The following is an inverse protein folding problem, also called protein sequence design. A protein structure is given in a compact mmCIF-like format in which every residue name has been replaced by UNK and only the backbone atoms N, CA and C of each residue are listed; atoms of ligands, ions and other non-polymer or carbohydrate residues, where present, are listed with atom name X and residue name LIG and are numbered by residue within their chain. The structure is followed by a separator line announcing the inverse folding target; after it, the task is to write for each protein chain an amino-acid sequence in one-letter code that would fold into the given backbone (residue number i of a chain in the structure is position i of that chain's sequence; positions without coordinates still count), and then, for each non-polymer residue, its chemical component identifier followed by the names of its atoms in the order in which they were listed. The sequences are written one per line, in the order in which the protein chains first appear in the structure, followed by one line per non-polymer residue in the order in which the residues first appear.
data_IF_497629368992
#
_entry.id   IF_497629368992
#
_cell.length_a   1.000
_cell.length_b   1.000
_cell.length_c   1.000
_cell.angle_alpha   90.00
_cell.angle_beta   90.00
_cell.angle_gamma   90.00
#
_symmetry.space_group_name_H-M   'P 1'
#
loop_
_entity.id
_entity.type
_entity.pdbx_description
1 polymer ?
#
# COMPACT_ATOMS: atom_id res chain seq x y z
N UNK A 1 -3.36 -16.45 -25.93
CA UNK A 1 -4.65 -15.82 -25.50
C UNK A 1 -4.19 -14.49 -24.54
N UNK A 2 -4.68 -13.61 -24.78
CA UNK A 2 -4.91 -12.25 -24.61
C UNK A 2 -5.34 -12.09 -23.36
N UNK A 3 -5.04 -11.82 -22.17
CA UNK A 3 -5.75 -11.97 -20.71
C UNK A 3 -5.78 -9.95 -20.85
N UNK A 4 -6.51 -9.77 -21.67
CA UNK A 4 -6.94 -8.55 -21.59
C UNK A 4 -8.02 -8.11 -20.35
N UNK A 5 -7.68 -8.27 -18.86
CA UNK A 5 -8.67 -8.36 -18.20
C UNK A 5 -8.69 -7.02 -18.03
N UNK A 6 -9.39 -6.12 -18.50
CA UNK A 6 -9.70 -4.73 -18.13
C UNK A 6 -9.97 -4.36 -16.96
N UNK A 7 -9.19 -4.32 -15.94
CA UNK A 7 -9.67 -3.80 -14.73
C UNK A 7 -10.31 -2.81 -15.21
N UNK A 8 -11.59 -2.56 -15.07
CA UNK A 8 -13.00 -1.31 -15.30
C UNK A 8 -11.87 -0.26 -14.12
N UNK A 9 -11.58 0.60 -14.69
CA UNK A 9 -11.05 1.76 -13.60
C UNK A 9 -11.86 2.23 -12.67
N UNK A 10 -11.27 1.76 -11.26
CA UNK A 10 -12.43 2.38 -9.61
C UNK A 10 -13.68 1.14 -9.61
N UNK A 11 -13.41 0.13 -10.02
CA UNK A 11 -14.78 -0.86 -9.69
C UNK A 11 -15.03 -1.29 -7.93
N UNK A 12 -13.48 -0.72 -7.66
CA UNK A 12 -13.48 -1.39 -5.75
C UNK A 12 -13.22 -2.55 -5.61
N UNK A 13 -12.86 -3.51 -6.64
CA UNK A 13 -12.25 -5.04 -6.55
C UNK A 13 -10.37 -5.06 -7.11
N UNK A 14 -10.29 -5.96 -6.45
CA UNK A 14 -8.86 -6.71 -6.19
C UNK A 14 -8.98 -8.05 -6.76
N UNK A 15 -7.83 -8.45 -7.14
CA UNK A 15 -7.42 -10.14 -7.49
C UNK A 15 -6.45 -10.54 -6.04
N UNK A 16 -7.02 -11.11 -5.39
CA UNK A 16 -5.99 -11.86 -4.78
C UNK A 16 -5.43 -13.39 -5.60
N UNK A 17 -4.38 -13.45 -5.13
CA UNK A 17 -3.21 -15.07 -5.38
C UNK A 17 -3.65 -15.84 -4.31
N UNK A 18 -4.39 -16.83 -3.73
CA UNK A 18 -4.60 -17.93 -2.98
C UNK A 18 -3.11 -18.29 -2.95
N UNK A 19 -2.72 -19.13 -1.63
CA UNK A 19 -1.14 -19.81 -1.81
C UNK A 19 -1.51 -20.45 -0.56
N UNK A 20 -0.72 -21.37 -0.19
CA UNK A 20 -0.93 -22.34 1.29
C UNK A 20 0.53 -22.28 1.92
N UNK A 21 0.42 -21.67 2.94
CA UNK A 21 2.01 -22.37 3.90
C UNK A 21 1.51 -23.33 5.17
N UNK A 22 2.08 -24.51 4.71
CA UNK A 22 1.28 -25.15 5.43
C UNK A 22 0.38 -25.80 5.31
N UNK A 23 -1.03 -26.20 6.13
CA UNK A 23 -2.20 -26.47 6.17
C UNK A 23 -3.34 -25.45 5.73
N UNK A 24 -2.58 -24.02 5.88
CA UNK A 24 -3.59 -22.68 6.09
C UNK A 24 -3.56 -21.91 4.49
N UNK A 25 -4.89 -21.06 4.31
CA UNK A 25 -4.71 -20.62 2.89
C UNK A 25 -4.35 -19.16 3.08
N UNK A 26 -3.72 -18.47 2.89
CA UNK A 26 -3.40 -16.95 3.00
C UNK A 26 -3.61 -16.38 1.21
N UNK A 27 -3.66 -15.35 1.38
CA UNK A 27 -3.99 -14.39 -0.19
C UNK A 27 -2.89 -13.34 -0.53
N UNK A 28 -2.40 -12.62 -1.26
CA UNK A 28 -1.64 -11.42 -2.00
C UNK A 28 -2.36 -11.26 -2.88
N UNK A 29 -2.16 -9.36 -2.78
CA UNK A 29 -2.91 -8.78 -4.10
C UNK A 29 -1.98 -9.21 -5.18
N UNK A 30 -2.74 -9.59 -6.29
CA UNK A 30 -1.76 -9.91 -7.58
C UNK A 30 -1.06 -8.60 -8.02
N UNK A 31 -1.28 -7.54 -7.86
CA UNK A 31 -0.80 -6.56 -8.60
C UNK A 31 0.36 -6.12 -7.75
N UNK A 32 0.72 -6.78 -7.14
CA UNK A 32 2.05 -6.73 -6.06
C UNK A 32 2.96 -8.04 -6.60
N UNK A 33 2.69 -8.73 -7.71
CA UNK A 33 3.14 -10.21 -7.64
C UNK A 33 4.19 -9.80 -9.54
N UNK A 34 4.96 -9.73 -9.37
CA UNK A 34 5.63 -9.56 -10.74
C UNK A 34 5.81 -10.85 -11.37
N UNK A 35 6.43 -12.63 -10.97
CA UNK A 35 6.27 -12.91 -11.21
C UNK A 35 5.91 -14.75 -10.26
N UNK A 36 5.45 -16.09 -10.64
CA UNK A 36 5.43 -17.08 -10.12
C UNK A 36 6.47 -18.00 -10.50
N UNK A 37 8.15 -18.40 -9.27
CA UNK A 37 8.62 -19.73 -10.02
C UNK A 37 8.27 -20.61 -9.63
N UNK A 38 9.20 -22.18 -9.61
CA UNK A 38 9.15 -23.69 -8.64
C UNK A 38 10.39 -22.49 -8.05
N UNK A 39 10.72 -23.29 -6.93
CA UNK A 39 11.36 -23.64 -6.22
C UNK A 39 13.08 -23.42 -6.46
N UNK A 40 13.96 -22.45 -6.07
CA UNK A 40 15.28 -22.46 -6.59
C UNK A 40 16.25 -22.59 -5.42
N UNK A 41 17.16 -23.70 -5.49
CA UNK A 41 18.22 -23.62 -4.24
C UNK A 41 19.13 -22.11 -4.15
N UNK A 42 19.14 -21.93 -2.74
CA UNK A 42 19.51 -20.62 -2.18
C UNK A 42 20.73 -20.35 -1.72
N UNK A 43 21.40 -19.34 -1.90
CA UNK A 43 22.94 -19.20 -1.40
C UNK A 43 22.38 -19.16 0.28
N UNK A 44 22.88 -18.90 1.47
CA UNK A 44 22.47 -18.85 2.62
C UNK A 44 23.46 -17.25 2.97
N UNK A 45 22.59 -16.27 3.54
CA UNK A 45 23.75 -15.12 4.36
C UNK A 45 24.05 -14.98 5.44
N UNK A 46 25.41 -14.80 5.94
CA UNK A 46 25.86 -14.73 7.00
C UNK A 46 24.94 -14.08 7.93
N UNK A 47 24.81 -13.89 9.03
CA UNK A 47 24.07 -12.72 9.85
C UNK A 47 22.84 -12.15 9.44
N UNK A 48 21.99 -12.74 8.33
CA UNK A 48 20.66 -12.48 8.23
C UNK A 48 19.73 -12.45 9.03
N UNK A 49 18.37 -12.08 9.24
CA UNK A 49 17.34 -12.20 10.01
C UNK A 49 16.83 -13.68 9.40
N UNK A 50 16.09 -14.41 10.82
CA UNK A 50 15.55 -15.78 10.85
C UNK A 50 15.08 -16.38 9.65
N UNK A 51 13.90 -15.10 9.56
CA UNK A 51 13.40 -15.49 8.13
C UNK A 51 13.63 -15.26 6.50
N UNK A 52 15.05 -14.86 6.62
CA UNK A 52 15.71 -14.65 5.07
C UNK A 52 16.34 -16.26 4.96
N UNK A 53 16.12 -16.52 3.90
CA UNK A 53 16.64 -18.24 3.50
C UNK A 53 17.70 -18.42 2.45
N UNK A 54 18.18 -17.08 2.03
CA UNK A 54 19.24 -16.39 1.14
C UNK A 54 18.88 -15.79 0.37
N UNK A 55 19.70 -15.77 -0.78
CA UNK A 55 19.56 -15.17 -2.27
C UNK A 55 19.65 -15.92 -3.52
N UNK A 56 18.87 -15.53 -4.59
CA UNK A 56 19.14 -16.78 -5.75
C UNK A 56 19.21 -15.35 -6.83
N UNK A 57 19.94 -16.03 -7.83
CA UNK A 57 19.84 -15.21 -8.76
C UNK A 57 19.06 -15.51 -10.11
N UNK A 58 17.68 -15.79 -10.54
CA UNK A 58 16.59 -16.10 -11.77
C UNK A 58 17.67 -14.61 -12.34
N UNK A 59 17.77 -15.59 -14.05
CA UNK A 59 17.33 -14.14 -15.21
C UNK A 59 18.71 -13.26 -14.97
N UNK A 60 20.13 -13.14 -14.39
CA UNK A 60 20.81 -12.27 -13.88
C UNK A 60 20.26 -11.00 -12.89
N UNK A 61 19.17 -11.02 -11.88
CA UNK A 61 18.66 -10.27 -11.10
C UNK A 61 19.07 -11.32 -9.54
N UNK A 62 19.82 -9.84 -8.77
CA UNK A 62 20.01 -11.12 -7.41
C UNK A 62 18.53 -10.90 -6.57
N UNK A 63 17.79 -11.93 -6.21
CA UNK A 63 16.91 -11.54 -5.27
C UNK A 63 16.84 -12.56 -4.07
N UNK A 64 16.46 -11.46 -3.23
CA UNK A 64 16.10 -12.08 -1.54
C UNK A 64 15.20 -13.10 -1.39
N UNK A 65 15.00 -14.32 -1.27
CA UNK A 65 14.29 -15.32 -0.64
C UNK A 65 13.83 -15.41 1.08
N UNK A 66 12.47 -15.49 0.78
CA UNK A 66 12.12 -15.32 2.57
C UNK A 66 10.68 -16.39 2.82
N UNK A 67 11.53 -16.98 3.77
CA UNK A 67 10.62 -18.06 4.21
C UNK A 67 9.04 -17.86 4.97
N UNK A 68 8.19 -17.83 4.14
CA UNK A 68 6.85 -16.88 5.17
C UNK A 68 6.19 -18.35 5.81
N UNK A 69 6.74 -19.32 6.31
CA UNK A 69 6.57 -20.02 7.09
C UNK A 69 7.05 -20.07 8.15
N UNK A 70 8.71 -19.22 8.58
CA UNK A 70 9.33 -19.01 9.38
C UNK A 70 8.40 -17.31 9.89
N UNK A 71 8.05 -16.51 9.06
CA UNK A 71 7.21 -15.30 9.39
C UNK A 71 5.92 -15.12 9.88
N UNK A 72 5.36 -16.42 9.62
CA UNK A 72 4.21 -17.24 10.34
C UNK A 72 4.47 -17.99 11.75
N UNK A 73 5.86 -18.17 12.16
CA UNK A 73 6.03 -18.62 13.38
C UNK A 73 5.73 -20.41 12.88
N UNK A 74 6.05 -20.69 11.99
CA UNK A 74 5.59 -22.14 11.55
C UNK A 74 6.80 -23.11 11.44
N UNK A 75 7.83 -22.85 12.04
CA UNK A 75 9.22 -23.54 11.38
C UNK A 75 9.72 -22.87 10.10
N UNK A 76 10.34 -24.04 9.58
CA UNK A 76 11.75 -23.32 8.49
C UNK A 76 10.84 -23.84 7.54
N UNK A 77 11.23 -23.41 6.23
CA UNK A 77 10.67 -24.01 4.52
C UNK A 77 11.66 -25.41 4.52
N UNK A 78 10.91 -26.29 3.70
CA UNK A 78 12.09 -27.46 3.20
C UNK A 78 12.12 -26.89 1.77
N UNK A 79 12.71 -27.58 0.96
CA UNK A 79 12.89 -27.39 0.00
C UNK A 79 12.27 -28.16 -1.01
N UNK A 80 11.83 -26.99 -2.11
CA UNK A 80 10.36 -27.21 -2.81
C UNK A 80 9.58 -25.63 -3.29
N UNK A 81 8.09 -26.48 -3.16
CA UNK A 81 7.26 -25.16 -3.29
C UNK A 81 7.56 -24.09 -4.31
N UNK A 82 7.19 -23.10 -4.00
CA UNK A 82 7.28 -21.77 -5.24
C UNK A 82 7.54 -20.75 -4.80
N UNK A 83 8.16 -19.82 -5.48
CA UNK A 83 8.35 -18.50 -4.77
C UNK A 83 7.58 -17.35 -5.43
N UNK A 84 6.97 -16.81 -4.95
CA UNK A 84 6.01 -15.60 -5.06
C UNK A 84 6.97 -14.12 -5.40
N UNK A 85 7.38 -14.09 -6.70
CA UNK A 85 8.39 -12.64 -6.08
C UNK A 85 7.79 -11.69 -7.04
N UNK A 86 8.00 -10.68 -5.88
CA UNK A 86 6.92 -9.07 -5.63
C UNK A 86 8.20 -7.87 -6.14
N UNK A 87 7.83 -6.74 -6.07
CA UNK A 87 8.35 -6.07 -6.15
C UNK A 87 7.83 -5.21 -5.20
N UNK A 88 8.18 -4.64 -4.20
CA UNK A 88 7.88 -3.31 -3.00
C UNK A 88 9.30 -2.50 -3.07
N UNK A 89 8.67 -1.07 -3.04
CA UNK A 89 9.49 -0.27 -3.32
C UNK A 89 10.98 -0.42 -4.07
N UNK A 90 10.63 -1.16 -5.21
CA UNK A 90 12.08 -1.43 -6.35
C UNK A 90 13.14 -2.06 -5.66
N UNK A 91 12.11 -2.91 -4.85
CA UNK A 91 13.08 -3.98 -3.86
C UNK A 91 12.31 -5.66 -4.77
N UNK A 92 12.96 -6.77 -5.56
CA UNK A 92 12.68 -7.70 -5.68
C UNK A 92 12.88 -8.72 -4.68
N UNK A 93 11.80 -9.28 -4.03
CA UNK A 93 11.41 -10.38 -3.09
C UNK A 93 10.94 -11.78 -3.52
N UNK A 94 11.03 -12.70 -3.39
CA UNK A 94 11.22 -13.62 -3.29
C UNK A 94 10.50 -14.35 -1.77
N UNK A 95 8.74 -14.62 -1.90
CA UNK A 95 8.44 -15.77 -0.85
C UNK A 95 8.42 -16.74 -0.84
N UNK A 96 8.88 -17.47 -0.02
CA UNK A 96 8.98 -19.21 -0.31
C UNK A 96 7.56 -19.31 0.45
N UNK A 97 6.15 -19.99 -0.30
CA UNK A 97 5.11 -21.06 -0.20
C UNK A 97 5.15 -22.44 -0.72
N UNK A 98 4.27 -23.41 0.26
CA UNK A 98 3.98 -24.42 -0.59
C UNK A 98 3.71 -24.85 -1.87
N UNK A 99 2.47 -23.97 -2.14
CA UNK A 99 1.43 -24.64 -3.28
C UNK A 99 0.81 -23.22 -3.49
N UNK A 100 0.91 -22.43 -4.51
CA UNK A 100 -0.83 -21.81 -5.32
C UNK A 100 -1.47 -22.78 -5.48
N UNK A 101 -2.34 -21.72 -5.21
CA UNK A 101 -3.69 -22.22 -5.51
C UNK A 101 -4.92 -21.89 -6.62
N UNK A 102 -5.05 -20.42 -6.64
CA UNK A 102 -5.47 -19.75 -8.07
C UNK A 102 -5.62 -18.51 -7.16
N UNK A 103 -6.42 -17.88 -8.51
CA UNK A 103 -6.68 -16.01 -8.26
C UNK A 103 -8.21 -16.00 -8.35
N UNK A 104 -8.29 -15.54 -7.21
CA UNK A 104 -10.08 -14.97 -7.47
C UNK A 104 -9.98 -13.03 -6.67
N UNK A 105 -11.06 -12.99 -7.80
CA UNK A 105 -11.75 -11.43 -7.56
C UNK A 105 -12.35 -11.44 -6.36
N UNK A 106 -12.18 -10.45 -5.91
CA UNK A 106 -13.05 -10.00 -4.59
C UNK A 106 -13.11 -8.43 -4.64
N UNK A 107 -14.71 -8.13 -3.96
CA UNK A 107 -14.60 -6.72 -3.75
C UNK A 107 -14.31 -6.09 -2.42
N UNK A 108 -13.45 -4.91 -2.08
CA UNK A 108 -12.66 -4.15 -1.05
C UNK A 108 -13.91 -4.60 0.03
N UNK A 109 -15.66 -4.37 -0.04
CA UNK A 109 -16.11 -4.55 0.85
C UNK A 109 -16.50 -6.03 1.35
N UNK A 110 -16.13 -6.86 0.94
CA UNK A 110 -15.99 -8.16 1.22
C UNK A 110 -14.88 -8.60 2.21
N UNK A 111 -13.65 -8.00 2.33
CA UNK A 111 -12.58 -8.31 3.38
C UNK A 111 -12.76 -7.72 4.32
N UNK A 112 -12.61 -8.51 5.24
CA UNK A 112 -13.43 -8.30 6.74
C UNK A 112 -12.05 -8.02 7.30
N UNK A 113 -11.69 -6.64 8.50
CA UNK A 113 -10.99 -6.30 9.15
C UNK A 113 -10.78 -7.36 10.44
N UNK A 114 -9.14 -8.17 10.35
CA UNK A 114 -9.60 -8.66 11.42
C UNK A 114 -9.51 -8.05 13.43
N UNK A 115 -10.49 -8.37 14.17
CA UNK A 115 -10.90 -8.29 15.24
C UNK A 115 -9.54 -7.89 16.19
N UNK A 116 -9.44 -7.00 16.87
CA UNK A 116 -8.17 -6.79 17.94
C UNK A 116 -8.24 -8.04 18.97
N UNK A 117 -9.37 -9.03 18.72
CA UNK A 117 -8.87 -10.31 19.29
C UNK A 117 -8.27 -11.58 18.30
N UNK A 118 -7.82 -10.64 17.08
CA UNK A 118 -7.19 -12.03 15.75
C UNK A 118 -5.84 -11.20 15.85
N UNK A 119 -5.43 -9.83 15.93
CA UNK A 119 -4.46 -8.98 15.92
C UNK A 119 -3.79 -8.06 17.26
N UNK A 120 -3.14 -9.12 17.38
CA UNK A 120 -2.45 -7.63 18.56
C UNK A 120 -2.28 -6.45 17.76
N UNK A 121 -2.68 -5.75 18.16
CA UNK A 121 -2.87 -4.34 17.01
C UNK A 121 -1.65 -3.44 16.60
N UNK A 122 -0.46 -4.16 16.78
CA UNK A 122 0.76 -3.81 16.65
C UNK A 122 1.24 -4.88 15.93
N UNK A 123 0.89 -5.80 16.56
CA UNK A 123 2.00 -7.40 15.67
C UNK A 123 1.21 -7.96 14.83
N UNK A 124 0.46 -7.65 14.70
CA UNK A 124 -0.59 -8.57 13.08
C UNK A 124 -0.39 -8.73 12.03
N UNK A 125 0.23 -9.74 10.93
CA UNK A 125 0.77 -10.09 9.86
C UNK A 125 -0.58 -9.89 8.69
N UNK A 126 -1.68 -9.54 9.30
CA UNK A 126 -2.87 -9.58 8.39
C UNK A 126 -3.39 -8.26 8.15
N UNK A 127 -4.06 -8.26 6.72
CA UNK A 127 -4.44 -6.73 6.35
C UNK A 127 -5.84 -7.41 6.38
N UNK A 128 -6.53 -8.34 6.37
CA UNK A 128 -7.72 -8.86 5.72
C UNK A 128 -8.04 -10.17 5.74
N UNK A 129 -9.59 -10.37 5.77
CA UNK A 129 -9.57 -11.89 5.68
C UNK A 129 -11.35 -12.13 4.78
N UNK A 130 -11.30 -12.86 3.89
CA UNK A 130 -11.70 -13.06 2.66
C UNK A 130 -12.63 -14.42 3.09
N UNK A 131 -13.71 -14.90 2.73
CA UNK A 131 -14.28 -16.05 2.56
C UNK A 131 -14.68 -16.49 1.42
N UNK A 132 -14.00 -17.90 0.82
CA UNK A 132 -14.48 -18.47 -0.34
C UNK A 132 -14.96 -19.68 -0.28
N UNK A 133 -16.14 -19.45 0.02
CA UNK A 133 -16.84 -21.04 0.07
C UNK A 133 -17.14 -21.52 1.17
N UNK A 134 -16.24 -21.97 1.72
CA UNK A 134 -16.19 -22.95 3.28
C UNK A 134 -14.93 -22.85 3.61
N UNK A 135 -14.21 -22.16 3.12
CA UNK A 135 -13.11 -21.53 3.97
C UNK A 135 -12.48 -19.49 3.69
N UNK A 136 -11.74 -19.89 4.90
CA UNK A 136 -11.05 -18.49 5.42
C UNK A 136 -10.00 -18.31 4.70
N UNK A 137 -9.18 -16.93 4.07
CA UNK A 137 -8.34 -16.99 3.38
C UNK A 137 -7.98 -15.59 3.94
N UNK A 138 -6.51 -15.90 4.66
CA UNK A 138 -6.41 -14.50 5.64
C UNK A 138 -5.18 -13.37 4.59
N UNK A 139 -5.30 -12.65 4.29
CA UNK A 139 -4.85 -11.56 3.12
C UNK A 139 -3.58 -10.87 3.94
N UNK A 140 -1.97 -11.68 3.67
CA UNK A 140 -0.89 -10.93 4.62
C UNK A 140 -0.46 -9.41 4.12
N UNK A 141 -0.26 -8.89 5.39
CA UNK A 141 0.61 -7.70 5.40
C UNK A 141 1.90 -8.16 4.96
N UNK A 142 2.72 -7.98 3.37
CA UNK A 142 3.43 -8.37 3.32
C UNK A 142 4.94 -7.03 3.06
N UNK A 143 4.16 -5.53 3.14
CA UNK A 143 4.98 -4.49 3.64
C UNK A 143 5.50 -4.86 5.16
N UNK A 144 4.51 -5.14 5.98
CA UNK A 144 4.78 -5.06 7.40
C UNK A 144 5.76 -6.83 7.16
N UNK A 145 5.54 -7.62 6.74
CA UNK A 145 6.67 -8.66 7.00
C UNK A 145 8.03 -7.84 6.10
N UNK A 146 7.92 -7.31 5.00
CA UNK A 146 9.52 -7.04 4.74
C UNK A 146 9.81 -5.50 5.62
N UNK A 147 9.20 -4.82 6.07
CA UNK A 147 9.55 -3.95 7.02
C UNK A 147 10.37 -4.32 8.58
N UNK A 148 10.09 -5.19 8.97
CA UNK A 148 10.12 -6.05 10.23
C UNK A 148 11.73 -6.83 10.55
N UNK A 149 12.03 -7.55 8.75
CA UNK A 149 13.00 -7.78 7.97
C UNK A 149 13.84 -7.10 8.05
N UNK A 150 13.67 -5.51 7.44
CA UNK A 150 14.47 -4.95 7.03
C UNK A 150 14.11 -3.36 7.25
N UNK A 151 13.95 -3.13 8.31
CA UNK A 151 13.67 -1.55 8.96
C UNK A 151 14.02 -0.30 7.95
N UNK A 152 15.11 -0.34 7.41
CA UNK A 152 15.70 0.44 6.73
C UNK A 152 14.60 0.80 4.99
N UNK A 153 14.36 -0.53 4.91
CA UNK A 153 12.83 -0.04 3.72
C UNK A 153 11.90 0.59 3.65
N UNK A 154 11.90 0.93 4.97
CA UNK A 154 10.55 1.74 5.77
C UNK A 154 10.31 3.38 5.21
N UNK A 155 9.52 4.34 5.73
CA UNK A 155 9.69 5.54 5.42
C UNK A 155 10.87 6.26 5.68
N UNK A 156 11.24 6.98 4.84
CA UNK A 156 12.66 7.66 5.54
C UNK A 156 12.41 9.21 5.90
N UNK A 157 11.92 8.88 7.43
CA UNK A 157 11.69 10.17 7.72
C UNK A 157 13.27 11.12 7.92
N UNK A 158 13.92 10.37 8.02
CA UNK A 158 15.43 11.43 7.52
C UNK A 158 15.73 12.24 6.51
N UNK A 159 15.14 11.98 5.62
CA UNK A 159 14.83 12.84 4.69
C UNK A 159 14.32 14.09 4.65
N UNK A 160 13.42 14.25 5.51
CA UNK A 160 12.66 15.71 5.74
C UNK A 160 13.72 16.90 6.61
N UNK A 161 14.80 16.16 7.35
CA UNK A 161 15.65 16.86 8.14
C UNK A 161 16.51 17.52 6.79
N UNK A 162 16.58 16.94 5.57
CA UNK A 162 17.20 18.16 4.58
C UNK A 162 16.63 19.13 3.90
N UNK A 163 15.53 19.16 4.12
CA UNK A 163 14.45 20.25 3.35
C UNK A 163 14.51 21.86 4.55
N UNK A 164 15.47 21.92 5.47
CA UNK A 164 15.89 23.42 6.45
C UNK A 164 14.35 23.58 6.91
N UNK A 165 14.96 24.35 7.54
CA UNK A 165 13.73 25.38 8.24
C UNK A 165 12.68 25.71 7.13
N UNK A 166 10.95 25.61 7.82
CA UNK A 166 10.06 25.67 7.39
C UNK A 166 9.03 26.43 8.37
N UNK A 167 8.65 27.33 7.47
CA UNK A 167 7.44 27.65 7.96
C UNK A 167 6.05 27.09 8.27
N UNK A 168 5.39 27.51 9.51
CA UNK A 168 4.01 26.56 9.68
C UNK A 168 3.06 27.01 8.43
N UNK A 169 2.63 26.15 8.27
CA UNK A 169 1.20 26.19 6.61
C UNK A 169 -0.23 25.75 7.55
N UNK A 170 -0.95 26.03 7.36
CA UNK A 170 -2.50 25.89 7.56
C UNK A 170 -3.30 25.61 6.73
N UNK A 171 -2.83 25.07 5.20
CA UNK A 171 -3.38 24.18 4.30
C UNK A 171 -3.79 23.28 5.13
N UNK A 172 -5.14 22.67 5.01
CA UNK A 172 -6.24 21.70 5.08
C UNK A 172 -5.01 20.33 4.17
N UNK A 173 -4.62 19.20 4.76
CA UNK A 173 -4.28 17.79 4.02
C UNK A 173 -5.58 16.60 4.74
N UNK A 174 -6.16 16.12 3.74
CA UNK A 174 -6.71 14.93 4.01
C UNK A 174 -5.85 13.72 3.81
N UNK A 175 -5.83 12.86 4.76
CA UNK A 175 -4.80 11.69 4.64
C UNK A 175 -6.17 10.20 4.33
N UNK A 176 -5.84 9.86 3.64
CA UNK A 176 -6.51 8.13 3.74
C UNK A 176 -5.73 7.09 3.80
N UNK A 177 -5.26 6.52 4.63
CA UNK A 177 -4.58 5.33 5.38
C UNK A 177 -4.72 4.25 5.86
N UNK A 178 -5.07 2.91 5.71
CA UNK A 178 -5.79 1.96 6.82
C UNK A 178 -4.91 1.31 8.02
N UNK A 179 -3.38 1.45 7.50
CA UNK A 179 -2.16 1.40 8.71
C UNK A 179 -2.38 2.10 9.56
N UNK A 180 -2.60 2.34 11.03
CA UNK A 180 -1.68 2.81 12.10
C UNK A 180 -0.71 3.11 11.65
N UNK A 181 0.34 2.84 11.65
CA UNK A 181 1.48 2.74 11.57
C UNK A 181 2.07 4.00 10.80
N UNK A 182 2.12 3.35 9.49
CA UNK A 182 2.19 4.34 8.51
C UNK A 182 1.53 5.24 8.62
N UNK A 183 -0.19 5.63 8.52
CA UNK A 183 -1.35 6.86 9.05
C UNK A 183 -0.22 7.63 9.95
N UNK A 184 0.25 7.31 11.23
CA UNK A 184 0.89 8.38 12.03
C UNK A 184 2.46 8.84 11.67
N UNK A 185 3.43 7.88 11.32
CA UNK A 185 4.38 8.27 10.50
C UNK A 185 4.21 9.10 9.12
N UNK A 186 3.41 9.03 7.97
CA UNK A 186 3.32 9.94 7.32
C UNK A 186 2.43 11.86 8.09
N UNK A 187 2.04 11.40 8.99
CA UNK A 187 1.44 12.51 9.60
C UNK A 187 2.09 13.48 10.70
N UNK A 188 3.16 12.74 11.75
CA UNK A 188 4.50 13.25 12.13
C UNK A 188 5.16 14.06 11.18
N UNK A 189 5.47 13.22 9.94
CA UNK A 189 6.45 13.80 9.25
C UNK A 189 5.99 14.84 8.22
N UNK A 190 4.35 15.22 8.34
CA UNK A 190 4.08 16.36 7.82
C UNK A 190 4.10 17.53 8.73
N UNK A 191 4.05 16.99 9.91
CA UNK A 191 4.13 18.36 11.29
C UNK A 191 5.38 18.75 11.26
N UNK A 192 6.17 17.35 11.10
CA UNK A 192 7.99 17.97 11.00
C UNK A 192 8.09 18.82 9.65
N UNK A 193 7.49 18.29 8.27
CA UNK A 193 7.53 19.56 7.68
C UNK A 193 6.99 21.37 7.87
N UNK A 194 5.95 21.50 8.61
CA UNK A 194 5.36 22.53 8.81
C UNK A 194 4.16 22.50 8.81
N UNK A 195 3.23 21.48 8.35
CA UNK A 195 2.37 21.60 7.89
C UNK A 195 1.34 21.09 9.06
N UNK A 196 0.21 22.04 10.28
CA UNK A 196 -0.25 21.58 10.84
C UNK A 196 -1.27 21.17 11.24
N UNK A 197 -2.54 21.59 10.08
CA UNK A 197 -3.95 20.92 9.73
C UNK A 197 -3.84 19.93 8.58
N UNK A 198 -3.48 18.54 9.43
CA UNK A 198 -3.79 17.06 8.87
C UNK A 198 -4.97 16.58 9.73
N UNK A 199 -5.53 15.98 8.58
CA UNK A 199 -6.60 14.87 8.87
C UNK A 199 -6.64 13.81 8.66
N UNK A 200 -6.70 12.82 9.06
CA UNK A 200 -6.56 11.44 8.68
C UNK A 200 -7.65 10.16 8.47
N UNK A 201 -8.17 9.97 7.74
CA UNK A 201 -9.19 8.47 7.74
C UNK A 201 -8.19 7.14 7.67
N UNK A 202 -9.22 5.87 7.76
CA UNK A 202 -8.55 5.14 7.95
C UNK A 202 -9.50 3.83 6.42
N UNK A 203 -9.50 4.62 5.79
CA UNK A 203 -9.63 4.13 4.04
C UNK A 203 -10.53 5.55 3.70
N UNK A 204 -10.94 4.91 1.83
CA UNK A 204 -11.54 5.91 0.83
C UNK A 204 -13.28 6.24 1.33
N UNK A 205 -14.03 5.67 2.01
CA UNK A 205 -14.92 5.94 2.24
C UNK A 205 -15.43 6.77 3.16
N UNK A 206 -14.41 6.86 4.58
CA UNK A 206 -14.42 8.00 5.21
C UNK A 206 -13.58 9.26 4.68
N UNK A 207 -13.16 9.40 4.05
CA UNK A 207 -12.59 10.66 3.30
C UNK A 207 -13.12 10.98 2.33
N UNK A 208 -13.76 10.09 1.87
CA UNK A 208 -15.54 10.69 0.46
C UNK A 208 -16.29 11.01 1.68
N UNK A 209 -16.49 10.95 2.57
CA UNK A 209 -17.45 11.21 3.36
C UNK A 209 -16.97 12.58 4.14
N UNK A 210 -15.97 12.79 4.63
CA UNK A 210 -15.11 13.94 4.49
C UNK A 210 -15.92 14.63 4.08
N UNK A 211 -15.24 14.23 2.95
CA UNK A 211 -15.06 15.75 2.08
C UNK A 211 -16.94 16.31 1.27
N UNK A 212 -17.90 14.87 1.50
CA UNK A 212 -19.13 15.24 0.59
C UNK A 212 -19.52 16.07 1.75
N UNK A 213 -19.23 15.93 3.29
CA UNK A 213 -20.19 16.65 4.24
C UNK A 213 -19.47 17.88 3.82
N UNK A 214 -18.31 18.38 3.95
CA UNK A 214 -17.51 19.93 3.66
C UNK A 214 -18.01 20.44 2.43
N UNK A 215 -18.12 19.71 1.39
CA UNK A 215 -18.85 20.17 0.26
C UNK A 215 -20.51 20.96 0.79
N UNK A 216 -21.46 19.96 1.45
CA UNK A 216 -22.25 20.29 1.85
C UNK A 216 -22.87 21.29 2.87
N UNK A 217 -22.05 21.61 3.53
CA UNK A 217 -21.51 22.84 4.52
C UNK A 217 -20.98 24.16 3.86
N UNK A 218 -20.56 23.97 2.80
CA UNK A 218 -19.60 24.70 1.97
C UNK A 218 -18.17 24.98 3.08
N UNK A 219 -17.47 24.26 3.34
CA UNK A 219 -16.18 24.08 4.25
C UNK A 219 -15.34 23.23 3.63
N UNK A 220 -15.17 22.92 2.29
CA UNK A 220 -14.49 22.21 1.61
C UNK A 220 -12.78 22.83 1.67
N UNK A 221 -12.76 24.21 1.90
CA UNK A 221 -11.29 24.87 1.61
C UNK A 221 -11.04 24.56 3.24
N UNK A 222 -11.77 24.31 4.41
CA UNK A 222 -11.34 23.92 5.58
C UNK A 222 -11.28 22.54 6.13
N UNK A 223 -11.50 21.59 4.99
CA UNK A 223 -11.27 20.16 5.14
C UNK A 223 -10.09 19.70 3.93
N UNK A 224 -9.99 20.00 2.99
CA UNK A 224 -9.08 19.58 2.36
C UNK A 224 -8.78 20.29 0.96
N UNK A 225 -7.90 20.91 0.92
CA UNK A 225 -6.68 22.00 -0.30
C UNK A 225 -5.94 20.49 -0.70
N UNK A 226 -5.69 19.57 -0.26
CA UNK A 226 -4.83 18.48 -0.96
C UNK A 226 -5.35 17.04 0.02
N UNK A 227 -5.49 16.42 -1.04
CA UNK A 227 -6.00 14.75 -0.91
C UNK A 227 -4.49 13.31 -0.81
N UNK A 228 -3.97 12.94 0.46
CA UNK A 228 -3.15 12.28 -0.12
C UNK A 228 -3.87 11.09 0.41
N UNK A 229 -3.31 9.64 -0.31
CA UNK A 229 -4.42 8.77 -0.06
C UNK A 229 -3.48 7.44 -0.48
N UNK A 230 -3.61 6.42 0.29
CA UNK A 230 -2.95 5.02 -0.20
C UNK A 230 -3.77 4.16 -1.53
N UNK A 231 -3.67 2.93 -1.66
CA UNK A 231 -3.92 2.39 -3.26
C UNK A 231 -4.84 1.30 -1.93
N UNK A 232 -4.08 0.69 -1.57
CA UNK A 232 -4.87 -0.68 -1.11
C UNK A 232 -5.37 -0.25 0.33
N UNK A 233 -7.01 0.14 0.38
CA UNK A 233 -7.61 -0.03 1.81
C UNK A 233 -8.52 -0.55 1.67
N UNK A 234 -9.50 -1.42 2.78
CA UNK A 234 -10.57 -1.88 3.22
C UNK A 234 -11.86 -1.04 2.77
N UNK A 235 -12.86 -1.47 2.34
CA UNK A 235 -13.70 -0.78 1.78
C UNK A 235 -14.18 0.27 0.68
N UNK A 236 -13.14 1.13 0.54
CA UNK A 236 -12.65 2.00 -0.70
C UNK A 236 -11.33 1.98 -0.46
N UNK A 237 -11.01 1.70 -1.83
CA UNK A 237 -9.54 1.88 -2.13
C UNK A 237 -9.17 3.27 -3.11
N UNK A 238 -7.92 3.45 -3.15
CA UNK A 238 -7.47 5.12 -3.19
C UNK A 238 -7.85 6.05 -4.95
N UNK A 239 -7.73 4.91 -5.47
CA UNK A 239 -8.30 4.79 -6.65
C UNK A 239 -9.56 5.34 -6.95
N UNK A 240 -10.47 4.16 -6.32
CA UNK A 240 -12.03 4.68 -6.24
C UNK A 240 -12.12 6.30 -5.44
N UNK A 241 -11.60 6.57 -4.46
CA UNK A 241 -11.42 8.12 -3.81
C UNK A 241 -11.07 8.75 -5.01
N UNK A 242 -9.91 8.84 -5.69
CA UNK A 242 -9.59 9.45 -6.37
C UNK A 242 -10.29 9.80 -8.15
N UNK A 243 -10.56 8.69 -8.35
CA UNK A 243 -12.08 8.72 -9.84
C UNK A 243 -13.07 9.25 -9.32
N UNK A 244 -13.73 9.78 -7.07
CA UNK A 244 -15.00 10.29 -6.65
C UNK A 244 -14.21 11.89 -6.53
N UNK A 245 -13.29 12.49 -6.51
CA UNK A 245 -12.67 13.53 -6.26
C UNK A 245 -12.38 14.19 -7.46
N UNK A 246 -12.35 13.48 -8.24
CA UNK A 246 -11.56 14.04 -9.74
C UNK A 246 -12.99 14.49 -10.73
N UNK A 247 -14.22 13.29 -10.52
CA UNK A 247 -15.20 13.40 -11.19
C UNK A 247 -16.12 14.31 -10.59
N UNK A 248 -16.08 14.87 -9.09
CA UNK A 248 -17.12 15.13 -8.69
C UNK A 248 -16.73 16.87 -8.69
N UNK A 249 -17.94 17.52 -9.36
CA UNK A 249 -17.16 19.59 -10.01
C UNK A 249 -17.24 20.19 -8.97
N UNK A 250 -17.50 20.27 -7.54
CA UNK A 250 -17.30 20.97 -6.27
C UNK A 250 -15.64 20.35 -5.66
N UNK A 251 -15.08 19.24 -6.28
CA UNK A 251 -13.90 18.81 -5.91
C UNK A 251 -12.66 18.90 -6.93
N UNK A 252 -13.25 18.21 -8.20
CA UNK A 252 -12.65 17.86 -9.03
C UNK A 252 -10.74 18.87 -8.90
N UNK A 253 -10.84 20.28 -8.76
CA UNK A 253 -9.78 21.13 -8.40
C UNK A 253 -9.21 20.93 -7.28
N UNK A 254 -9.39 19.98 -6.28
CA UNK A 254 -8.22 19.57 -5.11
C UNK A 254 -7.26 18.55 -5.69
N UNK A 255 -6.22 19.15 -5.64
CA UNK A 255 -4.95 17.93 -5.80
C UNK A 255 -4.72 16.54 -5.23
N UNK A 256 -5.06 15.51 -5.61
CA UNK A 256 -4.50 13.86 -5.31
C UNK A 256 -3.30 13.70 -5.25
N UNK A 257 -2.66 12.83 -4.04
CA UNK A 257 -1.46 12.46 -4.73
C UNK A 257 -1.73 11.15 -3.56
N UNK A 258 -1.43 9.93 -4.75
CA UNK A 258 -1.48 8.69 -4.73
C UNK A 258 0.00 8.28 -3.71
N UNK A 259 -0.08 7.83 -3.13
CA UNK A 259 1.31 7.15 -1.49
C UNK A 259 0.82 6.26 -1.18
N UNK A 260 1.55 5.50 -2.17
CA UNK A 260 1.75 3.83 -1.97
C UNK A 260 3.01 3.19 -2.16
N UNK A 261 3.01 1.67 -1.35
CA UNK A 261 3.68 1.01 -1.69
C UNK A 261 3.47 0.17 -3.13
N UNK A 262 2.28 0.33 -3.65
CA UNK A 262 1.96 -0.50 -5.12
C UNK A 262 2.48 0.57 -6.11
N UNK A 263 2.96 1.09 -6.36
CA UNK A 263 3.48 1.81 -7.87
C UNK A 263 4.30 0.76 -8.60
N UNK A 264 3.09 0.42 -9.55
CA UNK A 264 3.95 -0.09 -10.65
C UNK A 264 3.59 0.74 -11.81
N UNK A 265 4.30 0.38 -13.58
CA UNK A 265 3.71 0.85 -14.41
C UNK A 265 2.06 0.94 -14.27
N UNK A 266 1.28 0.09 -14.54
CA UNK A 266 0.05 -0.26 -14.78
C UNK A 266 -0.48 0.68 -13.70
N UNK A 267 0.01 0.86 -12.56
CA UNK A 267 -1.36 1.37 -11.02
C UNK A 267 -0.86 2.91 -11.52
N UNK A 268 0.98 2.98 -11.98
CA UNK A 268 0.71 4.63 -12.23
C UNK A 268 -0.13 5.34 -13.48
N UNK A 269 -0.42 4.43 -14.86
CA UNK A 269 -1.01 4.92 -16.06
C UNK A 269 -2.55 4.82 -15.50
N UNK A 270 -3.18 4.09 -14.38
CA UNK A 270 -4.59 3.80 -13.68
C UNK A 270 -4.74 4.90 -13.26
N UNK A 271 -3.86 5.35 -12.01
CA UNK A 271 -4.17 6.94 -11.35
C UNK A 271 -3.66 8.22 -12.24
N UNK A 272 -3.35 7.74 -13.43
CA UNK A 272 -2.92 8.79 -14.48
C UNK A 272 -4.71 8.94 -15.17
N UNK A 273 -5.15 7.86 -15.39
CA UNK A 273 -6.19 7.74 -16.39
C UNK A 273 -7.46 8.43 -15.31
N UNK A 274 -7.05 8.05 -13.87
CA UNK A 274 -8.33 8.63 -13.30
C UNK A 274 -8.25 10.12 -12.28
N UNK A 275 -6.59 11.07 -13.39
CA UNK A 275 -6.83 12.12 -12.79
C UNK A 275 -5.83 12.84 -11.55
N UNK A 276 -4.98 11.50 -10.85
CA UNK A 276 -4.28 11.99 -10.03
C UNK A 276 -3.25 12.53 -10.39
N UNK A 277 -3.06 13.78 -9.43
CA UNK A 277 -2.05 15.22 -9.46
C UNK A 277 -0.38 14.42 -9.62
N UNK A 278 -0.44 13.41 -8.50
CA UNK A 278 0.94 12.83 -8.37
C UNK A 278 0.88 11.23 -7.46
N UNK A 279 2.05 10.64 -8.20
CA UNK A 279 2.02 9.27 -7.54
C UNK A 279 3.36 9.19 -6.95
N UNK A 280 3.44 8.54 -5.73
CA UNK A 280 4.68 8.22 -5.18
C UNK A 280 4.94 6.78 -4.43
N UNK A 281 5.90 6.44 -4.73
CA UNK A 281 6.38 5.21 -3.52
C UNK A 281 6.48 5.61 -2.09
N UNK A 282 5.99 4.73 -1.22
CA UNK A 282 5.82 5.15 1.01
C UNK A 282 7.25 5.60 1.07
N UNK A 283 8.11 5.08 0.41
CA UNK A 283 9.60 5.01 1.20
C UNK A 283 10.41 7.05 0.60
N UNK A 284 9.50 7.89 -0.41
CA UNK A 284 9.95 8.47 -0.23
C UNK A 284 8.82 10.00 -0.20
N UNK A 285 8.82 9.71 1.52
CA UNK A 285 8.78 10.93 2.26
C UNK A 285 9.04 12.43 1.93
N UNK A 286 10.76 12.46 1.82
CA UNK A 286 10.71 13.77 1.24
C UNK A 286 10.25 14.51 0.03
N UNK A 287 10.29 13.42 -0.86
CA UNK A 287 9.59 14.05 -2.26
C UNK A 287 8.03 13.92 -2.13
N UNK A 288 7.39 13.56 -1.07
CA UNK A 288 5.96 14.05 -0.93
C UNK A 288 5.77 15.07 -0.49
N UNK A 289 6.72 15.55 0.46
CA UNK A 289 6.57 17.44 0.94
C UNK A 289 6.69 18.47 -0.28
N UNK A 290 7.92 17.84 -1.15
CA UNK A 290 8.02 18.81 -2.13
C UNK A 290 6.98 18.91 -3.26
N UNK A 291 6.44 17.66 -3.51
CA UNK A 291 5.33 17.54 -4.50
C UNK A 291 4.30 18.39 -3.92
N UNK A 292 3.78 17.89 -2.58
CA UNK A 292 2.38 18.96 -1.93
C UNK A 292 2.81 20.78 -2.30
N UNK A 293 4.19 21.16 -1.49
CA UNK A 293 4.78 22.01 -2.29
C UNK A 293 4.42 22.69 -3.56
N UNK A 294 4.80 22.10 -4.12
CA UNK A 294 4.63 22.69 -5.75
C UNK A 294 2.88 22.87 -6.16
N UNK A 295 2.56 21.35 -5.69
CA UNK A 295 1.02 21.57 -5.99
C UNK A 295 0.30 22.91 -5.62
N UNK A 296 0.46 22.62 -4.16
CA UNK A 296 -0.02 23.83 -3.56
C UNK A 296 0.20 25.73 -4.08
N UNK A 297 1.37 25.32 -4.59
CA UNK A 297 2.20 26.72 -5.13
C UNK A 297 1.46 26.91 -6.22
N UNK A 298 1.26 25.92 -7.09
CA UNK A 298 0.56 25.85 -8.83
C UNK A 298 -1.18 26.04 -8.22
N UNK A 299 -1.68 25.74 -7.57
CA UNK A 299 -3.13 26.33 -7.31
C UNK A 299 -3.74 27.52 -7.09
N UNK A 300 -2.61 28.13 -5.98
CA UNK A 300 -2.81 29.23 -5.65
C UNK A 300 -2.24 30.35 -6.36
N UNK A 301 -1.34 29.98 -7.48
CA UNK A 301 -0.94 31.12 -8.83
C UNK A 301 -1.86 31.31 -9.88
N UNK A 302 -2.84 30.33 -9.82
CA UNK A 302 -4.23 30.05 -10.58
C UNK A 302 -5.21 30.94 -10.62
N UNK A 303 -5.33 30.89 -9.17
CA UNK A 303 -6.15 31.76 -8.55
C UNK A 303 -6.14 33.44 -8.13
#
# INVERSE_FOLDING_TARGET
MDTNILLENGTNELEILEFKVGDNCYGINVAKIREIITYQPVTPVPNSHPSVEGIFMPRDTMITAISLKNCLGRGDSEPGGLFIITNFNKLDIAFHVDQVMGIHRVSWTEIIKPGATVNNADEGLSTGIVKFNDRLVIILDFEKIVSDISPETGLKVADIDKLGERHKSEIPILIAEDSPLLNKLIVDSLHKAGYVNVTSTENGEEAWKTIDAAVADDRLHMVADVVITDIEMPVMDGHRLTKLVKSTPATADIPVIIFSSLINEEMRKKGEDLGADAQLSKPEIGNLVTIIDGLIAKKYATN
#
